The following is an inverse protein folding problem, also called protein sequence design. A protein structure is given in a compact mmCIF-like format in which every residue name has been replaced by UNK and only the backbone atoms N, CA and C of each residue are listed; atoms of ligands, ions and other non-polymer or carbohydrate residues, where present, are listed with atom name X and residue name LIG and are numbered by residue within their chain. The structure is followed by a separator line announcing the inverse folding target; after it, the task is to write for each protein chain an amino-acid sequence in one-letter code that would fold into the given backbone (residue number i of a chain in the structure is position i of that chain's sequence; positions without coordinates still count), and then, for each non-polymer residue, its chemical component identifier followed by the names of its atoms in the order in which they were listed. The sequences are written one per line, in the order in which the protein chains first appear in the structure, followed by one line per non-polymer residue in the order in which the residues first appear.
data_IF_336213761974
#
_entry.id   IF_336213761974
#
_cell.length_a   1.000
_cell.length_b   1.000
_cell.length_c   1.000
_cell.angle_alpha   90.00
_cell.angle_beta   90.00
_cell.angle_gamma   90.00
#
_symmetry.space_group_name_H-M   'P 1'
#
loop_
_entity.id
_entity.type
_entity.pdbx_description
1 polymer ?
#
# COMPACT_ATOMS: atom_id res chain seq x y z
N UNK A 1 8.30 -0.59 10.00
CA UNK A 1 7.14 -0.11 9.59
C UNK A 1 6.90 1.24 10.39
N UNK A 2 6.64 2.16 9.56
CA UNK A 2 6.39 3.31 9.66
C UNK A 2 4.70 3.54 10.56
N UNK A 3 4.66 4.16 11.46
CA UNK A 3 3.44 4.50 13.04
C UNK A 3 2.48 5.10 11.93
N UNK A 4 2.64 5.70 10.91
CA UNK A 4 1.54 6.06 9.77
C UNK A 4 0.81 5.28 8.88
N UNK A 5 1.15 3.70 8.67
CA UNK A 5 0.78 2.41 8.11
C UNK A 5 0.06 1.96 9.08
N UNK A 6 -0.04 2.08 10.88
CA UNK A 6 -0.75 1.93 11.65
C UNK A 6 -1.63 2.37 11.90
N UNK A 7 -1.57 4.07 12.24
CA UNK A 7 -2.25 4.81 12.33
C UNK A 7 -3.76 5.13 11.32
N UNK A 8 -3.47 5.02 9.94
CA UNK A 8 -3.81 4.55 9.16
C UNK A 8 -5.07 3.27 8.65
N UNK A 9 -4.43 2.37 9.28
CA UNK A 9 -5.30 0.98 9.51
C UNK A 9 -6.42 1.13 10.65
N UNK A 10 -5.95 1.81 11.98
CA UNK A 10 -6.56 1.68 13.02
C UNK A 10 -7.86 2.93 12.34
N UNK A 11 -7.52 4.14 12.09
CA UNK A 11 -8.25 4.69 11.15
C UNK A 11 -9.54 4.16 10.02
N UNK A 12 -9.10 3.29 9.13
CA UNK A 12 -9.83 2.57 8.76
C UNK A 12 -10.84 1.73 8.94
N UNK A 13 -10.38 0.58 10.44
CA UNK A 13 -11.06 -0.28 11.36
C UNK A 13 -11.94 0.72 12.07
N UNK A 14 -11.36 1.74 12.63
CA UNK A 14 -12.89 2.57 12.95
C UNK A 14 -13.37 3.00 12.27
N UNK A 15 -13.54 3.69 11.34
CA UNK A 15 -14.72 4.42 10.56
C UNK A 15 -15.55 3.12 9.99
N UNK A 16 -14.59 1.98 9.55
CA UNK A 16 -15.90 0.99 9.37
C UNK A 16 -16.51 0.34 9.78
N UNK A 17 -15.84 0.32 10.85
CA UNK A 17 -16.68 -1.36 12.20
C UNK A 17 -16.62 -0.52 13.64
N UNK A 18 -16.10 0.56 14.15
CA UNK A 18 -16.08 1.29 15.33
C UNK A 18 -15.08 1.12 16.05
N UNK A 19 -14.97 1.90 17.03
CA UNK A 19 -13.85 1.73 18.03
C UNK A 19 -13.84 0.88 18.79
N UNK A 20 -15.09 0.44 18.98
CA UNK A 20 -15.23 -1.09 19.95
C UNK A 20 -14.60 -2.49 19.60
N UNK A 21 -15.06 -2.43 18.12
CA UNK A 21 -13.95 -3.24 17.32
C UNK A 21 -12.79 -3.12 17.16
N UNK A 22 -11.83 -2.34 16.99
CA UNK A 22 -10.77 -1.81 17.24
C UNK A 22 -9.93 -1.85 18.39
N UNK A 23 -10.95 -1.80 19.52
CA UNK A 23 -10.54 -2.30 21.28
C UNK A 23 -10.33 -3.69 21.00
N UNK A 24 -11.40 -4.29 20.46
CA UNK A 24 -11.36 -5.78 20.88
C UNK A 24 -9.29 -6.45 19.75
N UNK A 25 -9.81 -5.64 18.79
CA UNK A 25 -8.44 -6.44 17.68
C UNK A 25 -7.71 -5.89 19.09
N UNK A 26 -6.83 -5.05 19.43
CA UNK A 26 -5.88 -4.77 20.36
C UNK A 26 -5.34 -5.39 21.36
N UNK A 27 -6.76 -5.45 22.36
CA UNK A 27 -6.49 -6.67 23.17
C UNK A 27 -6.00 -8.49 22.90
N UNK A 28 -6.72 -8.85 21.89
CA UNK A 28 -6.21 -9.89 21.10
C UNK A 28 -5.01 -9.81 20.53
N UNK A 29 -4.45 -8.63 20.03
CA UNK A 29 -3.16 -8.53 19.53
C UNK A 29 -1.96 -8.74 20.48
N UNK A 30 -1.92 -8.49 21.80
CA UNK A 30 -0.98 -8.42 22.98
C UNK A 30 0.46 -7.59 22.24
N UNK A 31 -0.03 -6.93 21.33
CA UNK A 31 1.45 -5.98 20.78
C UNK A 31 2.71 -5.70 21.94
N UNK A 32 4.07 -5.73 21.59
CA UNK A 32 4.92 -5.16 21.92
C UNK A 32 5.05 -3.19 22.45
N UNK A 33 4.70 -3.00 21.50
CA UNK A 33 3.68 -1.70 21.26
C UNK A 33 2.83 -0.80 22.11
N UNK A 34 2.20 -2.20 22.94
CA UNK A 34 0.74 -1.76 23.54
C UNK A 34 -1.01 -1.09 22.26
N UNK A 35 0.02 -1.38 21.44
CA UNK A 35 -1.24 -0.88 20.68
C UNK A 35 -1.08 0.99 20.43
N UNK A 36 -0.13 0.97 20.76
CA UNK A 36 0.02 2.85 20.74
C UNK A 36 0.95 3.31 20.16
N UNK A 37 0.13 3.85 18.70
CA UNK A 37 1.23 4.07 17.08
C UNK A 37 1.08 5.65 17.21
N UNK A 38 2.34 6.35 16.78
CA UNK A 38 2.72 7.23 16.76
C UNK A 38 3.45 7.27 14.84
N UNK A 39 2.86 8.17 14.00
CA UNK A 39 2.80 7.97 12.90
C UNK A 39 4.31 8.47 12.47
N UNK A 40 5.44 8.92 13.46
CA UNK A 40 6.83 9.30 13.15
C UNK A 40 7.81 8.05 13.36
N UNK A 41 7.06 7.13 13.96
CA UNK A 41 8.45 6.38 14.97
C UNK A 41 7.98 4.60 14.00
N UNK A 42 9.20 4.20 14.13
CA UNK A 42 8.91 2.77 13.32
C UNK A 42 8.54 1.61 14.16
N UNK A 43 7.56 0.35 14.28
CA UNK A 43 7.63 -0.47 14.75
C UNK A 43 7.38 -2.00 13.98
N UNK A 44 8.04 -2.93 14.28
CA UNK A 44 8.14 -4.10 13.70
C UNK A 44 7.35 -4.85 13.05
N UNK A 45 7.89 -5.35 11.55
CA UNK A 45 6.45 -5.51 10.50
C UNK A 45 5.72 -6.58 11.09
N UNK A 46 6.03 -7.29 12.11
CA UNK A 46 5.15 -8.50 12.85
C UNK A 46 3.58 -8.14 13.00
N UNK A 47 4.17 -6.91 14.16
CA UNK A 47 2.66 -6.03 14.88
C UNK A 47 1.85 -6.46 13.90
N UNK A 48 2.00 -5.69 12.60
CA UNK A 48 0.96 -5.06 11.47
C UNK A 48 0.49 -6.38 10.75
N UNK A 49 1.50 -7.20 11.07
CA UNK A 49 0.78 -8.73 10.20
C UNK A 49 -0.13 -9.19 10.78
N UNK A 50 0.55 -9.41 12.40
CA UNK A 50 -0.57 -9.98 13.17
C UNK A 50 -2.28 -9.09 13.51
N UNK A 51 -2.01 -8.16 13.69
CA UNK A 51 -3.22 -7.03 13.66
C UNK A 51 -3.87 -7.05 12.50
N UNK A 52 -3.49 -7.94 11.10
CA UNK A 52 -3.82 -7.53 9.66
C UNK A 52 -4.75 -8.93 10.07
N UNK A 53 -3.98 -10.51 10.35
CA UNK A 53 -4.44 -11.35 10.60
C UNK A 53 -5.55 -11.45 11.64
N UNK A 54 -5.55 -10.71 12.48
CA UNK A 54 -7.05 -10.56 13.67
C UNK A 54 -8.20 -9.82 12.96
N UNK A 55 -8.00 -9.02 12.50
CA UNK A 55 -8.59 -8.24 11.18
C UNK A 55 -9.46 -9.45 10.68
N UNK A 56 -8.80 -9.48 9.32
CA UNK A 56 -9.37 -10.97 8.56
C UNK A 56 -9.76 -12.11 9.70
N UNK A 57 -9.77 -12.45 10.18
CA UNK A 57 -10.44 -13.33 11.26
C UNK A 57 -11.84 -13.35 11.88
N UNK A 58 -11.62 -12.35 12.45
CA UNK A 58 -12.62 -11.09 12.90
C UNK A 58 -13.88 -10.90 12.12
N UNK A 59 -13.19 -10.50 10.90
CA UNK A 59 -14.49 -9.64 9.83
C UNK A 59 -15.03 -10.60 8.91
N UNK A 60 -14.07 -12.12 8.99
CA UNK A 60 -14.06 -13.30 8.20
C UNK A 60 -13.84 -12.51 5.88
N UNK A 61 -12.79 -11.85 6.11
CA UNK A 61 -12.19 -11.09 5.03
C UNK A 61 -10.94 -11.58 4.62
N UNK A 62 -10.82 -12.83 3.67
CA UNK A 62 -9.25 -13.12 3.12
C UNK A 62 -8.39 -11.87 3.41
N UNK A 63 -6.91 -12.28 3.88
CA UNK A 63 -5.91 -11.13 4.59
C UNK A 63 -5.83 -10.85 2.85
N UNK A 64 -5.33 -11.00 1.99
CA UNK A 64 -5.52 -10.34 0.49
C UNK A 64 -6.30 -9.41 0.22
N UNK A 65 -7.96 -9.72 0.53
CA UNK A 65 -8.79 -8.53 0.41
C UNK A 65 -8.13 -7.45 0.77
N UNK A 66 -8.45 -7.77 2.30
CA UNK A 66 -7.95 -6.90 3.11
C UNK A 66 -6.68 -5.42 3.39
N UNK A 67 -6.05 -6.35 2.88
CA UNK A 67 -4.53 -6.03 2.36
C UNK A 67 -4.55 -4.77 1.18
N UNK A 68 -5.47 -5.68 0.49
CA UNK A 68 -5.71 -4.66 -1.25
C UNK A 68 -6.74 -3.53 -0.39
N UNK A 69 -7.74 -3.87 0.20
CA UNK A 69 -8.38 -2.64 0.54
C UNK A 69 -8.10 -1.59 1.83
N UNK A 70 -7.15 -2.32 1.99
CA UNK A 70 -6.13 -1.17 2.85
C UNK A 70 -5.32 -0.08 2.38
N UNK A 71 -4.61 -1.03 1.32
CA UNK A 71 -3.96 -0.18 0.12
C UNK A 71 -4.48 1.55 -0.46
N UNK A 72 -5.87 0.99 -0.81
CA UNK A 72 -6.52 1.97 -1.21
C UNK A 72 -6.97 3.33 -0.49
N UNK A 73 -7.12 2.67 1.05
CA UNK A 73 -7.46 3.50 2.06
C UNK A 73 -6.23 4.39 2.34
N UNK A 74 -4.84 3.70 2.42
CA UNK A 74 -3.98 4.40 2.68
C UNK A 74 -3.49 5.20 1.68
N UNK A 75 -3.58 5.27 0.59
CA UNK A 75 -3.12 6.25 -0.61
C UNK A 75 -3.18 7.66 -0.41
N UNK A 76 -4.80 8.12 -0.03
CA UNK A 76 -4.73 9.23 -0.10
C UNK A 76 -3.07 10.14 1.12
N UNK A 77 -3.47 9.58 2.36
CA UNK A 77 -2.92 9.55 3.31
C UNK A 77 -1.25 9.99 3.24
N UNK A 78 -0.69 8.42 2.53
CA UNK A 78 0.51 9.22 1.74
C UNK A 78 0.60 10.22 0.84
N UNK A 79 -0.52 10.40 -0.09
CA UNK A 79 -0.31 11.01 -1.60
C UNK A 79 -0.51 12.83 -0.68
N UNK A 80 -1.02 12.88 0.21
CA UNK A 80 -0.90 14.51 0.80
C UNK A 80 0.29 14.92 1.68
N UNK A 81 1.37 13.86 1.63
CA UNK A 81 2.93 14.35 1.67
C UNK A 81 3.90 13.72 1.05
N UNK A 82 3.32 14.13 -0.32
CA UNK A 82 3.79 13.92 -1.39
C UNK A 82 4.98 14.69 -1.81
N UNK A 83 5.81 14.41 -2.57
CA UNK A 83 7.24 15.70 -3.17
C UNK A 83 6.39 16.70 -4.03
N UNK A 84 6.75 18.28 -3.98
CA UNK A 84 6.00 19.03 -4.23
C UNK A 84 6.16 18.80 -5.99
N UNK A 85 7.26 17.94 -6.03
CA UNK A 85 7.18 17.82 -7.79
C UNK A 85 6.20 16.93 -8.57
N UNK A 86 5.32 16.36 -7.94
CA UNK A 86 4.42 15.70 -8.16
C UNK A 86 3.26 16.70 -8.44
N UNK A 87 3.64 17.60 -8.18
CA UNK A 87 2.08 18.68 -8.13
C UNK A 87 1.60 18.96 -9.68
N UNK A 88 2.58 18.42 -10.61
CA UNK A 88 2.15 18.69 -12.12
C UNK A 88 2.21 17.17 -12.75
N UNK A 89 2.17 15.95 -12.13
CA UNK A 89 1.83 14.76 -12.52
C UNK A 89 0.32 14.44 -13.04
N UNK A 90 -0.27 14.26 -14.23
CA UNK A 90 -1.59 14.37 -14.50
C UNK A 90 -2.58 12.90 -14.64
N UNK A 91 -1.71 12.04 -14.38
CA UNK A 91 -1.95 10.53 -14.32
C UNK A 91 -1.41 9.50 -13.89
N UNK A 92 -2.18 8.25 -13.60
CA UNK A 92 -1.31 7.03 -12.15
C UNK A 92 -0.45 6.62 -13.52
N UNK A 93 -0.15 6.55 -14.51
CA UNK A 93 0.56 5.36 -15.23
C UNK A 93 1.66 6.68 -15.38
N UNK A 94 2.07 7.89 -15.75
CA UNK A 94 3.07 8.84 -15.01
C UNK A 94 3.33 8.76 -13.83
N UNK A 95 2.28 8.79 -12.29
CA UNK A 95 2.66 8.87 -11.22
C UNK A 95 3.38 8.04 -11.13
N UNK A 96 3.53 6.86 -11.33
CA UNK A 96 3.61 5.39 -11.19
C UNK A 96 5.21 5.06 -11.33
N UNK A 97 5.83 5.85 -12.58
CA UNK A 97 6.86 6.12 -13.22
C UNK A 97 7.78 7.04 -12.07
N UNK A 98 7.04 7.82 -11.37
CA UNK A 98 7.58 8.23 -10.35
C UNK A 98 8.23 7.86 -8.66
N UNK A 99 7.69 6.72 -8.78
CA UNK A 99 7.37 5.98 -7.50
C UNK A 99 8.73 5.56 -6.46
N UNK A 100 9.68 4.86 -7.64
CA UNK A 100 11.05 4.91 -6.87
C UNK A 100 12.06 5.88 -6.99
N UNK A 101 12.22 6.77 -8.20
CA UNK A 101 12.98 7.62 -7.85
C UNK A 101 12.68 8.90 -7.56
N UNK A 102 11.53 9.45 -7.12
CA UNK A 102 11.62 10.19 -6.52
C UNK A 102 10.33 10.24 -5.34
N UNK A 103 9.53 9.57 -5.16
CA UNK A 103 8.77 8.98 -3.75
C UNK A 103 9.50 8.33 -3.06
N UNK A 104 10.23 7.34 -3.28
CA UNK A 104 10.86 6.68 -2.45
C UNK A 104 12.07 7.05 -1.70
N UNK A 105 12.63 7.84 -2.92
CA UNK A 105 13.88 8.63 -2.49
C UNK A 105 13.83 9.86 -1.58
N UNK A 106 12.83 10.43 -1.96
CA UNK A 106 12.56 11.27 -0.76
C UNK A 106 12.07 10.98 0.51
N UNK A 107 10.98 9.79 0.27
CA UNK A 107 10.85 9.12 2.03
C UNK A 107 12.21 8.61 2.57
N UNK A 108 13.10 8.18 1.66
CA UNK A 108 14.12 7.64 2.08
C UNK A 108 15.37 8.71 2.91
N UNK A 109 15.28 9.74 2.24
CA UNK A 109 15.80 10.88 2.71
C UNK A 109 15.17 11.06 4.09
N UNK A 110 13.89 11.61 4.27
CA UNK A 110 13.42 11.57 5.55
C UNK A 110 13.70 10.33 6.83
N UNK A 111 13.38 9.47 6.16
CA UNK A 111 13.52 7.90 6.90
C UNK A 111 14.46 7.59 6.82
N UNK A 112 15.80 7.44 6.76
CA UNK A 112 16.74 6.62 6.70
C UNK A 112 16.88 5.36 6.74
N UNK A 113 16.14 4.78 7.48
CA UNK A 113 16.38 3.38 8.10
C UNK A 113 14.75 3.32 8.09
N UNK A 114 13.90 3.53 7.00
CA UNK A 114 12.92 2.95 6.30
C UNK A 114 13.16 1.58 5.69
N UNK A 115 12.60 0.77 5.64
CA UNK A 115 12.70 -0.13 4.64
C UNK A 115 11.44 -0.13 3.54
N UNK A 116 11.60 -0.03 2.13
CA UNK A 116 10.56 0.56 1.20
C UNK A 116 10.85 -0.36 0.13
N UNK A 117 9.77 -1.05 -0.49
CA UNK A 117 9.73 -2.18 -1.65
C UNK A 117 11.20 -1.58 -2.32
N UNK A 118 11.46 -2.10 -3.83
CA UNK A 118 11.56 -1.51 -5.43
C UNK A 118 10.65 -2.05 -6.13
N UNK A 119 10.93 -0.52 -7.02
CA UNK A 119 9.64 -0.25 -8.29
C UNK A 119 10.59 -0.46 -9.19
N UNK A 120 11.07 -1.71 -10.52
CA UNK A 120 11.31 -1.07 -12.06
C UNK A 120 9.81 -0.99 -12.37
N UNK A 121 10.01 -0.05 -13.68
CA UNK A 121 9.02 -0.10 -14.65
C UNK A 121 9.44 -0.33 -15.86
N UNK A 122 8.35 -0.46 -16.77
CA UNK A 122 8.81 -0.69 -18.74
C UNK A 122 7.26 -0.28 -19.48
N UNK A 123 7.79 0.88 -20.23
CA UNK A 123 5.74 1.70 -20.42
C UNK A 123 6.04 0.38 -22.09
N UNK A 124 4.86 -0.18 -21.82
CA UNK A 124 3.94 -0.98 -22.66
C UNK A 124 3.68 -0.35 -23.91
N UNK A 125 3.67 -0.99 -24.95
CA UNK A 125 3.05 -0.38 -26.47
C UNK A 125 1.98 -0.07 -26.59
N UNK A 126 1.18 -0.07 -25.88
CA UNK A 126 -0.55 0.30 -25.99
C UNK A 126 -0.49 1.14 -24.72
N UNK A 127 0.38 1.59 -24.04
CA UNK A 127 0.36 3.19 -23.28
C UNK A 127 -0.03 2.59 -21.58
N UNK A 128 -0.15 0.78 -21.61
CA UNK A 128 0.15 0.79 -20.30
C UNK A 128 1.56 0.52 -19.63
N UNK A 129 1.51 0.01 -18.31
CA UNK A 129 2.75 0.21 -17.64
C UNK A 129 3.13 -1.31 -16.83
N UNK A 130 4.29 -2.13 -17.66
CA UNK A 130 4.79 -3.07 -16.47
C UNK A 130 5.14 -2.64 -15.04
N UNK A 131 4.59 -3.22 -14.28
CA UNK A 131 5.98 -2.89 -12.61
C UNK A 131 6.35 -4.24 -11.98
N UNK A 132 7.61 -3.41 -11.86
CA UNK A 132 7.94 -4.92 -11.66
C UNK A 132 8.36 -4.34 -9.91
N UNK A 133 7.58 -5.60 -8.39
CA UNK A 133 7.71 -5.45 -7.26
C UNK A 133 8.31 -6.36 -7.39
N UNK A 134 9.66 -5.25 -5.75
CA UNK A 134 10.36 -6.60 -4.95
C UNK A 134 10.25 -5.98 -3.69
N UNK A 135 9.81 -7.08 -2.77
CA UNK A 135 10.19 -7.03 -1.16
C UNK A 135 10.23 -8.25 -0.50
N UNK A 136 10.78 -8.12 0.77
CA UNK A 136 11.30 -8.81 1.63
C UNK A 136 9.69 -9.03 2.39
N UNK A 137 8.79 -8.63 2.51
CA UNK A 137 7.61 -8.18 3.30
C UNK A 137 6.30 -8.92 2.53
N UNK A 138 6.90 -9.29 1.10
CA UNK A 138 5.93 -9.62 0.18
C UNK A 138 4.44 -9.07 0.05
N UNK A 139 4.30 -8.01 0.10
CA UNK A 139 2.86 -7.12 0.23
C UNK A 139 2.54 -6.50 -1.07
N UNK A 140 2.34 -7.62 -1.94
CA UNK A 140 1.97 -7.20 -3.18
C UNK A 140 0.54 -6.84 -3.24
N UNK A 141 -0.29 -7.74 -2.49
CA UNK A 141 -2.03 -6.99 -2.58
C UNK A 141 -1.97 -5.59 -1.76
N UNK A 142 -1.21 -4.92 -1.07
CA UNK A 142 -1.09 -3.94 -0.59
C UNK A 142 -0.49 -3.34 -1.22
N UNK A 143 0.33 -3.41 -2.52
CA UNK A 143 1.21 -2.71 -3.99
C UNK A 143 -0.31 -2.32 -4.56
N UNK A 144 -0.84 -3.24 -5.05
CA UNK A 144 -1.92 -3.30 -6.00
C UNK A 144 -3.40 -2.45 -5.38
N UNK A 145 -3.56 -2.58 -4.03
CA UNK A 145 -4.85 -1.35 -3.40
C UNK A 145 -3.86 0.10 -3.46
N UNK A 146 -2.63 0.16 -3.35
CA UNK A 146 -2.02 1.59 -3.98
C UNK A 146 -1.72 2.02 -4.90
N UNK A 147 -1.71 1.14 -6.29
CA UNK A 147 -1.84 1.52 -7.54
C UNK A 147 -3.49 2.36 -7.46
N UNK A 148 -4.82 1.34 -7.05
CA UNK A 148 -5.46 1.32 -7.58
C UNK A 148 -6.11 2.75 -6.43
N UNK A 149 -5.20 3.02 -5.15
CA UNK A 149 -5.75 4.58 -4.90
C UNK A 149 -5.17 5.51 -5.50
N UNK A 150 -3.87 5.56 -6.19
CA UNK A 150 -3.20 6.24 -7.08
C UNK A 150 -4.70 6.71 -7.75
N UNK A 151 -5.21 5.46 -8.64
CA UNK A 151 -5.99 5.70 -10.07
C UNK A 151 -7.40 6.56 -9.77
N UNK A 152 -7.87 6.34 -8.28
CA UNK A 152 -9.15 6.86 -7.75
C UNK A 152 -8.33 8.51 -7.87
N UNK A 153 -7.28 8.92 -6.81
CA UNK A 153 -6.58 10.13 -6.89
C UNK A 153 -6.74 11.06 -8.23
N UNK A 154 -6.32 10.34 -9.15
CA UNK A 154 -6.27 11.03 -10.96
C UNK A 154 -7.70 10.85 -11.41
N UNK A 155 -8.80 10.11 -10.63
CA UNK A 155 -10.13 10.41 -11.08
C UNK A 155 -10.23 9.30 -12.54
N UNK A 156 -9.19 8.07 -12.89
CA UNK A 156 -9.19 7.01 -13.87
C UNK A 156 -9.33 5.77 -13.57
N UNK A 157 -9.68 5.44 -13.81
CA UNK A 157 -9.75 3.84 -14.07
C UNK A 157 -8.75 2.75 -14.74
N UNK A 158 -8.23 1.78 -13.56
CA UNK A 158 -7.46 0.62 -14.18
C UNK A 158 -7.54 -0.38 -14.18
N UNK A 159 -7.19 -0.93 -15.01
CA UNK A 159 -7.22 -2.67 -15.12
C UNK A 159 -5.73 -2.96 -14.91
N UNK A 160 -5.67 -3.94 -13.84
CA UNK A 160 -4.27 -4.18 -13.26
C UNK A 160 -4.21 -6.31 -13.26
N UNK A 161 -3.76 -6.51 -14.07
CA UNK A 161 -3.19 -7.76 -14.00
C UNK A 161 -2.19 -8.25 -13.35
N UNK A 162 -1.83 -9.27 -12.11
CA UNK A 162 -0.73 -9.72 -12.16
C UNK A 162 -0.01 -10.91 -12.19
N UNK A 163 0.35 -11.36 -13.43
CA UNK A 163 0.59 -12.47 -14.44
C UNK A 163 2.01 -13.48 -13.63
N UNK A 164 2.99 -12.63 -12.54
CA UNK A 164 3.65 -13.19 -11.78
C UNK A 164 3.50 -12.58 -10.12
N UNK A 165 3.63 -13.48 -9.24
CA UNK A 165 3.17 -13.16 -7.83
C UNK A 165 4.33 -14.38 -6.60
N UNK A 166 4.99 -13.94 -6.05
CA UNK A 166 6.06 -14.34 -5.13
C UNK A 166 5.10 -15.39 -4.23
N UNK A 167 3.99 -15.57 -3.98
CA UNK A 167 2.91 -15.96 -3.88
C UNK A 167 2.33 -17.03 -4.13
N UNK A 168 2.65 -17.38 -5.67
CA UNK A 168 2.72 -17.98 -6.88
C UNK A 168 4.03 -18.79 -7.43
N UNK A 169 4.87 -18.58 -6.62
CA UNK A 169 6.59 -19.34 -6.73
C UNK A 169 7.15 -18.39 -7.89
N UNK A 170 6.51 -17.32 -8.30
CA UNK A 170 7.70 -16.46 -9.08
C UNK A 170 8.93 -15.80 -7.99
N UNK A 171 10.19 -15.00 -8.83
CA UNK A 171 10.70 -14.48 -7.75
C UNK A 171 10.73 -13.53 -7.27
N UNK A 172 9.39 -12.69 -8.05
CA UNK A 172 9.00 -11.17 -8.05
C UNK A 172 8.00 -11.04 -8.31
N UNK A 173 6.94 -9.76 -8.31
CA UNK A 173 5.65 -9.39 -8.91
C UNK A 173 5.65 -8.53 -9.64
N UNK A 174 4.91 -9.25 -10.75
CA UNK A 174 4.61 -8.29 -11.90
C UNK A 174 3.53 -7.70 -12.09
N UNK A 175 3.28 -5.94 -12.33
CA UNK A 175 1.65 -5.88 -12.17
C UNK A 175 1.50 -4.99 -13.99
N UNK A 176 0.46 -5.53 -14.33
CA UNK A 176 0.73 -5.05 -15.78
C UNK A 176 -0.73 -4.34 -15.53
N UNK A 177 -0.52 -2.64 -15.59
CA UNK A 177 -1.48 -1.39 -15.46
C UNK A 177 -1.65 -0.80 -16.47
N UNK A 178 -3.01 -1.04 -16.95
CA UNK A 178 -3.52 0.06 -18.15
C UNK A 178 -5.37 0.57 -17.69
N UNK A 179 -4.42 2.19 -18.18
CA UNK A 179 -6.03 2.92 -18.18
C UNK A 179 -7.03 2.63 -18.76
N UNK A 180 -8.22 2.33 -17.99
CA UNK A 180 -9.46 2.21 -18.81
C UNK A 180 -9.79 3.33 -19.96
N UNK A 181 -9.95 3.38 -21.20
CA UNK A 181 -10.34 4.37 -22.06
C UNK A 181 -11.64 4.28 -22.09
N UNK A 182 -12.52 5.41 -21.49
CA UNK A 182 -13.80 5.95 -21.77
C UNK A 182 -13.98 6.02 -23.45
N UNK A 183 -14.77 4.97 -23.46
CA UNK A 183 -15.04 5.07 -25.32
C UNK A 183 -16.08 6.25 -25.37
#
# INVERSE_FOLDING_TARGET
MQGMVFTALSDMVIEKFGMSRWNSILQQAQLSSDGVFTSAQQYPDAELLQLVSIISDELEIPVPVLVKAFGVYLFPALYARRPKQLDQVKGVIEFLTFVEDTVHYEVKRLYPDTYLPTFEHELLPDGGLKLIYRSKRQMCALAEGLIEGAAAQFKEEVHIEQPVCVHKGGEHCEFLVRVNTKQ
#
